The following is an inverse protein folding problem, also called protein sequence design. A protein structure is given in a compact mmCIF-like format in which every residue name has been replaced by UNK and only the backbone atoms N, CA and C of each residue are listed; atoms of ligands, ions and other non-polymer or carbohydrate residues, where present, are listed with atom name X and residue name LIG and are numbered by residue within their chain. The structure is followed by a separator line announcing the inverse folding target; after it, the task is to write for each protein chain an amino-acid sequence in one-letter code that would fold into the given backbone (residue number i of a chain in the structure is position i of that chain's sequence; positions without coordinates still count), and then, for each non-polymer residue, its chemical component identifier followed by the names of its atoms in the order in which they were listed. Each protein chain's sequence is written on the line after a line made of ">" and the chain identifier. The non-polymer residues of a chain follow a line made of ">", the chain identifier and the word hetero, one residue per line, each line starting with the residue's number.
data_IF_080923011221
#
_entry.id   IF_080923011221
#
_cell.length_a   1.000
_cell.length_b   1.000
_cell.length_c   1.000
_cell.angle_alpha   90.00
_cell.angle_beta   90.00
_cell.angle_gamma   90.00
#
_symmetry.space_group_name_H-M   'P 1'
#
loop_
_entity.id
_entity.type
_entity.pdbx_description
1 polymer ?
#
# COMPACT_ATOMS: atom_id res chain seq x y z
N UNK A 1 4.02 -10.31 9.24
CA UNK A 1 4.57 -9.34 9.35
C UNK A 1 5.10 -8.97 10.73
N UNK A 2 6.08 -8.10 10.49
CA UNK A 2 7.26 -7.83 11.78
C UNK A 2 6.45 -6.84 12.35
N UNK A 3 5.82 -5.17 12.14
CA UNK A 3 5.65 -4.41 12.79
C UNK A 3 4.13 -4.25 12.77
N UNK A 4 3.08 -3.80 14.28
CA UNK A 4 2.31 -3.81 14.48
C UNK A 4 0.68 -3.58 13.20
N UNK A 5 1.29 -2.55 12.53
CA UNK A 5 0.41 -2.27 11.52
C UNK A 5 1.25 -2.61 9.95
N UNK A 6 0.46 -2.63 9.15
CA UNK A 6 1.44 -2.48 7.78
C UNK A 6 1.79 -1.27 7.40
N UNK A 7 2.63 -1.08 6.66
CA UNK A 7 3.27 -0.18 5.77
C UNK A 7 2.14 1.17 5.25
N UNK A 8 2.22 2.12 5.73
CA UNK A 8 1.61 3.16 5.06
C UNK A 8 1.79 3.56 3.24
N UNK A 9 3.33 3.18 3.26
CA UNK A 9 2.99 3.53 1.97
C UNK A 9 2.83 2.20 1.28
N UNK A 10 2.73 0.70 1.37
CA UNK A 10 1.92 -0.34 1.18
C UNK A 10 0.41 -0.01 1.19
N UNK A 11 -0.12 0.68 2.06
CA UNK A 11 -1.92 0.82 2.10
C UNK A 11 -1.79 1.89 1.35
N UNK A 12 -1.41 2.46 0.85
CA UNK A 12 -1.81 3.75 -0.33
C UNK A 12 -1.28 3.36 -1.89
N UNK A 13 -0.09 2.18 -1.97
CA UNK A 13 0.56 2.12 -3.10
C UNK A 13 0.15 0.56 -3.74
N UNK A 14 -0.43 -0.39 -2.74
CA UNK A 14 -0.99 -1.41 -2.96
C UNK A 14 -2.40 -1.66 -3.41
N UNK A 15 -2.68 -2.35 -4.43
CA UNK A 15 -3.92 -3.02 -5.41
C UNK A 15 -4.71 -3.37 -4.73
N UNK A 16 -4.58 -3.37 -3.45
CA UNK A 16 -5.75 -4.42 -2.40
C UNK A 16 -6.02 -5.55 -2.77
N UNK A 17 -7.24 -5.67 -2.68
CA UNK A 17 -7.94 -6.95 -2.59
C UNK A 17 -9.32 -7.37 -3.84
N UNK A 18 -8.91 -8.14 -4.70
CA UNK A 18 -9.68 -7.68 -6.29
C UNK A 18 -10.43 -9.46 -6.30
N UNK A 19 -11.29 -9.73 -7.14
CA UNK A 19 -11.96 -10.47 -7.52
C UNK A 19 -11.80 -11.12 -8.76
N UNK A 20 -11.18 -11.86 -8.91
CA UNK A 20 -10.74 -12.45 -10.31
C UNK A 20 -10.53 -14.15 -10.94
N UNK A 21 -9.90 -13.82 -11.32
CA UNK A 21 -8.95 -15.77 -11.52
C UNK A 21 -7.38 -15.22 -11.68
N UNK A 22 -6.75 -15.82 -10.90
CA UNK A 22 -5.25 -16.18 -11.08
C UNK A 22 -4.69 -17.57 -11.48
N UNK A 23 -4.07 -17.07 -12.57
CA UNK A 23 -2.52 -18.41 -12.81
C UNK A 23 -1.58 -18.46 -11.61
N UNK A 24 -1.31 -19.50 -11.47
CA UNK A 24 0.66 -19.56 -10.68
C UNK A 24 1.45 -20.54 -11.84
N UNK A 25 2.52 -19.91 -11.80
CA UNK A 25 3.56 -21.51 -12.45
C UNK A 25 4.24 -21.23 -11.56
N UNK A 26 5.02 -22.32 -10.40
CA UNK A 26 6.10 -22.39 -9.78
C UNK A 26 6.66 -23.03 -10.43
N UNK A 27 8.31 -22.97 -10.76
CA UNK A 27 9.81 -23.71 -10.54
C UNK A 27 10.63 -24.22 -9.61
N UNK A 28 11.63 -24.99 -9.36
CA UNK A 28 12.53 -24.50 -8.54
C UNK A 28 13.07 -23.73 -7.96
N UNK A 29 13.15 -22.40 -8.81
CA UNK A 29 14.06 -20.73 -8.56
C UNK A 29 13.07 -20.04 -8.59
N UNK A 30 11.86 -20.32 -10.34
CA UNK A 30 11.27 -18.77 -10.81
C UNK A 30 9.33 -19.36 -9.87
N UNK A 31 8.95 -18.09 -9.54
CA UNK A 31 7.05 -18.10 -9.59
C UNK A 31 6.84 -17.00 -10.54
N UNK A 32 5.79 -17.14 -11.56
CA UNK A 32 5.16 -16.45 -12.14
C UNK A 32 3.62 -16.01 -11.99
N UNK A 33 3.16 -15.19 -11.38
CA UNK A 33 1.37 -15.19 -11.21
C UNK A 33 1.14 -14.04 -12.30
N UNK A 34 -0.17 -14.20 -12.78
CA UNK A 34 -0.92 -13.27 -13.64
C UNK A 34 -2.29 -13.44 -13.30
N UNK A 35 -2.92 -12.45 -13.08
CA UNK A 35 -4.66 -12.13 -12.78
C UNK A 35 -5.31 -11.35 -13.86
N UNK A 36 -6.32 -11.59 -13.79
CA UNK A 36 -7.44 -11.14 -14.77
C UNK A 36 -8.12 -10.76 -13.16
N UNK A 37 -8.76 -9.76 -13.04
CA UNK A 37 -9.57 -8.84 -11.94
C UNK A 37 -10.60 -7.89 -12.17
N UNK A 38 -11.66 -7.80 -11.39
CA UNK A 38 -12.40 -6.09 -11.34
C UNK A 38 -11.85 -5.43 -11.08
N UNK A 39 -10.36 -5.37 -11.24
CA UNK A 39 -9.59 -4.26 -10.57
C UNK A 39 -9.06 -3.85 -9.30
N UNK A 40 -8.06 -3.08 -8.79
CA UNK A 40 -7.70 -2.72 -7.54
C UNK A 40 -8.47 -1.82 -6.83
N UNK A 41 -8.24 -1.44 -5.73
CA UNK A 41 -8.51 -0.37 -4.74
C UNK A 41 -7.68 0.96 -5.01
N UNK A 42 -8.17 2.02 -5.90
CA UNK A 42 -7.14 3.23 -5.53
C UNK A 42 -7.42 4.00 -3.83
N UNK A 43 -6.35 3.78 -3.08
CA UNK A 43 -6.51 4.60 -1.86
C UNK A 43 -6.13 5.72 -1.80
N UNK A 44 -5.84 6.50 -2.91
CA UNK A 44 -5.25 7.74 -3.27
C UNK A 44 -6.77 8.79 -3.45
N UNK A 45 -7.78 8.42 -3.53
CA UNK A 45 -8.69 8.77 -4.02
C UNK A 45 -9.61 8.93 -2.45
N UNK A 46 -9.00 8.57 -1.04
CA UNK A 46 -9.52 8.21 0.22
C UNK A 46 -10.57 10.23 0.55
N UNK A 47 -10.12 10.67 -0.24
CA UNK A 47 -10.83 12.09 0.01
C UNK A 47 -11.94 11.88 -0.57
N UNK A 48 -12.36 11.08 -1.76
CA UNK A 48 -13.33 11.02 -2.51
C UNK A 48 -14.35 10.15 -1.60
N UNK A 49 -13.89 8.97 -1.10
CA UNK A 49 -14.58 8.25 -0.09
C UNK A 49 -15.49 8.87 1.24
N UNK A 50 -15.28 9.97 1.36
CA UNK A 50 -16.00 10.84 2.32
C UNK A 50 -16.89 11.35 1.53
N UNK A 51 -17.24 11.05 0.88
CA UNK A 51 -18.73 11.29 -0.46
C UNK A 51 -19.33 10.38 -0.59
N UNK A 52 -19.38 9.03 0.39
CA UNK A 52 -20.39 7.67 0.19
C UNK A 52 -19.91 7.00 -1.35
N UNK A 53 -18.92 6.55 -2.00
CA UNK A 53 -18.55 5.86 -3.00
C UNK A 53 -18.33 4.56 -2.72
N UNK A 54 -18.50 3.56 -3.13
CA UNK A 54 -18.11 2.17 -2.52
C UNK A 54 -16.87 1.56 -2.81
N UNK A 55 -16.18 1.10 -2.99
CA UNK A 55 -14.96 0.88 -2.72
C UNK A 55 -14.57 0.17 -4.54
N UNK A 56 -14.07 0.83 -5.66
CA UNK A 56 -14.08 0.35 -6.96
C UNK A 56 -14.13 -1.28 -7.20
N UNK A 57 -13.34 -1.37 -6.40
CA UNK A 57 -13.01 -3.49 -6.81
C UNK A 57 -14.54 -4.16 -5.88
N UNK A 58 -15.66 -3.63 -5.49
CA UNK A 58 -17.02 -4.50 -5.12
C UNK A 58 -17.54 -5.04 -6.29
N UNK A 59 -17.81 -6.08 -6.28
CA UNK A 59 -18.45 -7.03 -7.15
C UNK A 59 -20.45 -6.32 -7.33
N UNK A 60 -20.31 -5.82 -6.59
CA UNK A 60 -21.64 -4.80 -6.07
C UNK A 60 -21.79 -2.93 -6.63
N UNK A 61 -19.85 -2.58 -6.51
CA UNK A 61 -20.17 -1.48 -7.22
C UNK A 61 -20.84 -0.74 -8.69
N UNK A 62 -21.56 0.62 -8.59
CA UNK A 62 -21.97 0.68 -9.46
C UNK A 62 -20.73 1.19 -10.53
N UNK A 63 -19.65 1.40 -9.82
CA UNK A 63 -18.21 2.03 -10.75
C UNK A 63 -17.83 0.83 -11.01
N UNK A 64 -17.39 0.42 -12.39
CA UNK A 64 -17.01 -0.80 -12.85
C UNK A 64 -15.55 -0.50 -13.29
N UNK A 65 -15.01 -1.53 -13.42
CA UNK A 65 -13.54 -1.20 -13.94
C UNK A 65 -13.76 -2.57 -15.28
N UNK A 66 -13.23 -2.08 -16.40
CA UNK A 66 -13.87 -2.90 -18.12
C UNK A 66 -12.64 -3.57 -18.02
N UNK A 67 -11.97 -3.73 -17.61
CA UNK A 67 -10.65 -4.38 -17.13
C UNK A 67 -9.36 -4.14 -16.23
N UNK A 68 -8.64 -5.43 -15.65
CA UNK A 68 -7.59 -4.94 -14.92
C UNK A 68 -6.83 -6.23 -15.03
N UNK A 69 -5.68 -6.19 -15.13
CA UNK A 69 -4.03 -7.39 -15.05
C UNK A 69 -3.18 -7.46 -13.95
N UNK A 70 -2.98 -8.23 -13.60
CA UNK A 70 -2.10 -8.25 -12.70
C UNK A 70 -1.10 -9.16 -12.95
N UNK A 71 0.61 -8.76 -13.00
CA UNK A 71 1.33 -9.92 -13.14
C UNK A 71 2.60 -9.74 -12.22
N UNK A 72 2.93 -10.89 -11.88
CA UNK A 72 4.01 -10.65 -10.43
C UNK A 72 4.90 -11.62 -11.19
N UNK A 73 6.44 -11.58 -11.01
CA UNK A 73 7.23 -12.50 -11.45
C UNK A 73 8.36 -12.65 -9.94
N UNK A 74 8.92 -13.79 -9.79
CA UNK A 74 9.79 -14.19 -8.72
C UNK A 74 11.00 -14.93 -8.42
N UNK A 75 11.86 -14.21 -8.42
CA UNK A 75 13.47 -15.22 -8.41
C UNK A 75 13.94 -15.29 -7.16
N UNK A 76 13.90 -17.09 -6.83
CA UNK A 76 14.66 -17.03 -5.88
C UNK A 76 15.93 -17.60 -6.07
N UNK A 77 16.70 -16.72 -5.86
CA UNK A 77 18.12 -17.17 -6.00
C UNK A 77 19.07 -17.93 -5.09
N UNK A 78 18.67 -17.88 -3.88
CA UNK A 78 18.91 -18.80 -2.54
C UNK A 78 17.99 -19.40 -1.71
N UNK A 79 17.84 -20.27 -1.39
CA UNK A 79 17.08 -20.53 -0.11
C UNK A 79 15.70 -21.92 -0.67
N UNK A 80 14.67 -21.82 0.25
CA UNK A 80 13.45 -22.59 -0.16
C UNK A 80 12.42 -21.59 0.05
N UNK A 81 11.42 -22.10 -0.77
CA UNK A 81 10.16 -20.70 -1.00
C UNK A 81 9.39 -21.11 0.31
N UNK A 82 9.73 -21.96 1.27
CA UNK A 82 8.79 -22.04 2.48
C UNK A 82 9.60 -21.00 3.35
N UNK A 83 10.55 -20.47 3.23
CA UNK A 83 11.47 -19.43 4.17
C UNK A 83 10.64 -18.17 3.56
N UNK A 84 10.28 -17.61 2.61
CA UNK A 84 9.49 -16.50 2.04
C UNK A 84 8.00 -16.78 2.38
N UNK A 85 7.82 -17.18 3.14
CA UNK A 85 5.92 -17.43 3.80
C UNK A 85 6.10 -16.59 5.38
N UNK A 86 7.30 -15.96 5.54
CA UNK A 86 7.00 -15.15 7.13
C UNK A 86 8.30 -14.35 6.19
N UNK A 87 8.15 -13.28 7.13
CA UNK A 87 9.36 -12.05 7.12
C UNK A 87 10.24 -11.90 8.07
N UNK A 88 10.00 -12.74 9.01
CA UNK A 88 11.45 -13.05 9.47
C UNK A 88 11.93 -14.64 9.39
N UNK A 89 13.37 -14.25 9.83
CA UNK A 89 14.39 -15.55 9.92
C UNK A 89 14.73 -15.97 11.23
N UNK A 90 14.11 -16.91 11.70
CA UNK A 90 14.85 -17.74 12.89
C UNK A 90 16.28 -18.10 12.78
N UNK A 91 16.67 -17.84 14.40
CA UNK A 91 18.41 -18.25 14.07
C UNK A 91 18.53 -19.75 13.85
N UNK A 92 19.47 -20.03 13.38
CA UNK A 92 19.43 -21.79 12.19
C UNK A 92 19.37 -21.54 11.33
N UNK A 93 18.50 -21.02 10.80
CA UNK A 93 18.01 -20.71 9.25
C UNK A 93 18.75 -20.53 7.96
N UNK A 94 18.67 -21.33 7.22
CA UNK A 94 19.85 -21.37 5.66
C UNK A 94 19.51 -19.78 5.33
N UNK A 95 20.77 -19.52 4.41
CA UNK A 95 20.51 -18.70 3.70
C UNK A 95 19.37 -18.18 2.66
N UNK A 96 18.87 -17.76 2.60
CA UNK A 96 17.70 -17.26 1.31
C UNK A 96 17.57 -15.72 0.89
N UNK A 97 17.38 -15.79 -0.64
CA UNK A 97 17.56 -14.25 -1.32
C UNK A 97 16.08 -14.65 -2.26
N UNK A 98 15.74 -13.96 -2.45
CA UNK A 98 14.37 -13.77 -3.26
C UNK A 98 14.37 -11.98 -4.10
N UNK A 99 14.01 -12.09 -5.06
CA UNK A 99 13.73 -10.75 -6.04
C UNK A 99 12.70 -11.04 -6.59
N UNK A 100 11.69 -9.87 -6.51
CA UNK A 100 10.08 -9.87 -6.96
C UNK A 100 10.15 -8.49 -8.10
N UNK A 101 9.20 -8.54 -9.19
CA UNK A 101 8.79 -7.54 -9.75
C UNK A 101 7.47 -7.77 -10.19
N UNK A 102 6.71 -6.71 -9.98
CA UNK A 102 4.98 -6.72 -10.18
C UNK A 102 4.70 -5.58 -10.82
N UNK A 103 3.63 -5.79 -11.58
CA UNK A 103 3.04 -4.52 -12.63
C UNK A 103 1.54 -4.91 -12.43
N UNK A 104 0.68 -3.66 -12.56
CA UNK A 104 -0.73 -3.65 -12.44
C UNK A 104 -1.46 -2.93 -13.60
N UNK A 105 -2.29 -3.07 -14.25
CA UNK A 105 -2.63 -2.09 -15.02
C UNK A 105 -3.90 -2.30 -15.32
N UNK A 106 -4.95 -1.10 -15.10
CA UNK A 106 -6.57 -1.25 -15.18
C UNK A 106 -7.23 -0.10 -15.96
N UNK A 107 -8.57 -0.25 -16.24
CA UNK A 107 -9.18 0.79 -17.36
C UNK A 107 -10.69 0.96 -16.39
N UNK A 108 -11.20 2.04 -16.28
CA UNK A 108 -12.77 2.45 -15.50
C UNK A 108 -13.36 2.40 -16.54
N UNK A 109 -14.62 2.15 -15.92
CA UNK A 109 -16.11 2.62 -17.35
C UNK A 109 -16.47 4.16 -16.94
N UNK A 110 -16.11 4.88 -18.01
CA UNK A 110 -16.68 6.09 -17.65
C UNK A 110 -18.12 6.01 -17.18
N UNK A 111 -18.69 5.27 -17.58
CA UNK A 111 -20.53 5.16 -17.81
C UNK A 111 -20.62 4.68 -16.52
N UNK A 112 -19.69 4.73 -15.76
CA UNK A 112 -20.18 3.65 -14.17
C UNK A 112 -21.10 4.79 -13.33
N UNK A 113 -22.51 4.55 -13.55
CA UNK A 113 -23.81 4.68 -12.62
C UNK A 113 -23.54 6.48 -12.23
N UNK A 114 -22.84 6.84 -12.17
CA UNK A 114 -23.28 8.52 -10.78
C UNK A 114 -23.33 9.51 -11.55
N UNK A 115 -24.64 9.60 -11.73
CA UNK A 115 -25.37 10.57 -12.68
C UNK A 115 -24.44 11.91 -12.32
N UNK A 116 -23.69 12.24 -11.29
CA UNK A 116 -22.99 13.33 -10.77
C UNK A 116 -21.71 13.70 -11.35
N UNK A 117 -21.70 12.55 -12.07
CA UNK A 117 -19.72 12.67 -12.51
C UNK A 117 -20.20 12.42 -14.10
N UNK A 118 -19.80 13.55 -14.87
CA UNK A 118 -19.90 13.32 -16.20
C UNK A 118 -17.87 13.21 -16.79
N UNK A 119 -17.17 11.98 -16.54
CA UNK A 119 -16.74 11.71 -16.94
C UNK A 119 -16.66 10.99 -18.34
N UNK A 120 -16.66 11.72 -19.87
CA UNK A 120 -16.07 11.16 -20.98
C UNK A 120 -15.00 10.72 -21.06
N UNK A 121 -14.07 10.40 -20.29
CA UNK A 121 -12.67 9.86 -20.63
C UNK A 121 -12.38 8.75 -19.70
N UNK A 122 -11.99 7.45 -20.09
CA UNK A 122 -12.10 6.12 -18.88
C UNK A 122 -10.62 6.52 -17.86
N UNK A 123 -10.77 6.58 -16.40
CA UNK A 123 -9.57 6.65 -15.82
C UNK A 123 -8.57 5.13 -15.43
N UNK A 124 -7.69 5.17 -15.78
CA UNK A 124 -6.58 4.72 -16.31
C UNK A 124 -5.74 4.71 -15.01
N UNK A 125 -5.43 3.18 -14.61
CA UNK A 125 -4.32 3.10 -13.86
C UNK A 125 -3.52 2.67 -13.87
N UNK A 126 -1.74 2.65 -13.83
CA UNK A 126 -0.87 1.95 -13.85
C UNK A 126 0.39 2.03 -12.64
N UNK A 127 0.25 0.90 -12.10
CA UNK A 127 1.08 -0.05 -10.84
C UNK A 127 2.28 -0.37 -11.05
N UNK A 128 3.18 -0.05 -10.76
CA UNK A 128 4.68 -1.15 -11.04
C UNK A 128 5.36 -1.45 -9.27
N UNK A 129 5.89 -2.64 -9.27
CA UNK A 129 7.04 -2.78 -7.92
C UNK A 129 8.11 -3.40 -8.22
N UNK A 130 9.20 -3.30 -7.68
CA UNK A 130 9.98 -4.10 -7.25
C UNK A 130 10.69 -4.39 -5.87
N UNK A 131 11.16 -5.43 -5.35
CA UNK A 131 11.28 -5.93 -3.82
C UNK A 131 12.56 -7.10 -4.04
N UNK A 132 13.41 -7.03 -3.00
CA UNK A 132 14.19 -7.89 -2.00
C UNK A 132 14.03 -8.12 -1.23
N UNK A 133 14.04 -9.89 -0.78
CA UNK A 133 14.15 -10.05 0.39
C UNK A 133 15.40 -11.30 0.57
N UNK A 134 15.97 -10.91 2.02
CA UNK A 134 17.60 -11.54 1.75
C UNK A 134 17.34 -11.76 3.84
N UNK A 135 17.22 -13.09 3.79
CA UNK A 135 17.38 -14.24 4.99
C UNK A 135 18.87 -14.34 5.68
N UNK A 136 19.18 -14.20 6.64
CA UNK A 136 20.60 -14.62 7.33
C UNK A 136 20.72 -15.85 7.97
N UNK A 137 19.38 -16.51 8.75
CA UNK A 137 19.18 -16.80 10.09
C UNK A 137 19.48 -16.45 11.05
N UNK A 138 18.82 -15.47 11.50
CA UNK A 138 18.99 -14.61 12.81
C UNK A 138 18.37 -13.07 12.38
N UNK A 139 18.51 -12.33 10.81
CA UNK A 139 18.61 -11.40 10.22
C UNK A 139 17.73 -11.63 9.41
N UNK A 140 16.84 -10.15 9.09
CA UNK A 140 16.39 -10.57 7.37
C UNK A 140 16.40 -8.68 7.14
N UNK A 141 16.36 -8.92 5.64
CA UNK A 141 16.45 -7.63 5.08
C UNK A 141 15.46 -7.25 4.60
N UNK A 142 14.47 -6.67 4.14
CA UNK A 142 13.91 -5.86 2.61
C UNK A 142 13.76 -5.00 2.16
N UNK A 143 13.80 -4.60 1.13
CA UNK A 143 13.41 -3.55 0.57
C UNK A 143 12.62 -3.62 -0.72
N UNK A 144 11.75 -2.66 -0.84
CA UNK A 144 10.58 -2.04 -1.63
C UNK A 144 10.97 -0.93 -2.46
N UNK A 145 10.85 -0.72 -3.68
CA UNK A 145 10.08 0.09 -4.60
C UNK A 145 8.83 0.31 -5.16
N UNK A 146 7.70 1.51 -5.06
CA UNK A 146 6.88 1.42 -5.97
C UNK A 146 6.17 2.40 -7.12
N UNK A 147 5.83 2.38 -7.77
CA UNK A 147 5.16 3.44 -8.78
C UNK A 147 3.78 3.08 -8.69
N UNK A 148 3.12 4.62 -9.22
CA UNK A 148 1.50 4.45 -9.26
C UNK A 148 1.34 5.75 -10.09
N UNK A 149 0.63 5.28 -10.97
CA UNK A 149 0.20 6.33 -11.79
C UNK A 149 -1.09 6.28 -12.32
N UNK A 150 -2.29 7.51 -12.17
CA UNK A 150 -3.14 7.50 -12.19
C UNK A 150 -3.57 8.50 -13.38
N UNK A 151 -4.10 8.32 -14.13
CA UNK A 151 -5.30 9.52 -15.06
C UNK A 151 -6.69 9.42 -15.01
N UNK A 152 -6.84 10.60 -14.40
CA UNK A 152 -8.42 10.60 -13.96
C UNK A 152 -9.11 11.95 -15.35
N UNK A 153 -9.85 10.89 -15.86
CA UNK A 153 -10.61 11.67 -16.95
C UNK A 153 -11.32 12.68 -15.98
N UNK A 154 -11.83 13.68 -17.03
CA UNK A 154 -12.41 15.60 -16.41
C UNK A 154 -13.82 14.63 -15.11
N UNK A 155 -13.67 14.65 -13.87
CA UNK A 155 -14.64 14.40 -13.02
C UNK A 155 -15.23 15.78 -12.56
N UNK A 156 -16.39 15.91 -12.53
CA UNK A 156 -17.12 16.96 -12.45
C UNK A 156 -17.71 16.81 -11.34
N UNK A 157 -16.85 16.46 -9.64
CA UNK A 157 -17.99 16.89 -8.38
C UNK A 157 -19.00 17.82 -8.57
N UNK A 158 -20.32 17.98 -9.24
CA UNK A 158 -21.24 19.18 -8.61
C UNK A 158 -21.46 18.80 -7.49
N UNK A 159 -21.18 19.94 -6.63
CA UNK A 159 -21.37 19.97 -5.37
C UNK A 159 -23.06 19.80 -5.30
N UNK A 160 -23.66 18.97 -4.40
CA UNK A 160 -25.16 19.66 -3.97
C UNK A 160 -24.74 19.77 -2.17
N UNK A 161 -25.04 21.06 -2.45
CA UNK A 161 -25.21 22.32 -1.23
C UNK A 161 -25.50 22.00 0.05
N UNK A 162 -25.09 21.81 0.99
CA UNK A 162 -24.58 21.35 2.19
C UNK A 162 -23.51 20.59 2.87
N UNK A 163 -22.44 21.09 2.43
CA UNK A 163 -20.83 20.91 2.89
C UNK A 163 -19.86 21.56 2.03
N UNK A 164 -18.80 21.82 2.65
CA UNK A 164 -18.03 22.76 2.05
C UNK A 164 -16.98 21.88 1.31
N UNK A 165 -17.39 20.96 0.40
CA UNK A 165 -16.53 19.62 -0.23
C UNK A 165 -16.03 20.97 -1.30
N UNK A 166 -14.75 20.92 -1.50
CA UNK A 166 -14.09 21.59 -2.68
C UNK A 166 -14.22 21.01 -3.78
N UNK A 167 -15.26 20.98 -4.76
CA UNK A 167 -15.33 20.69 -6.44
C UNK A 167 -14.18 20.83 -7.22
N UNK A 168 -13.43 19.75 -7.53
CA UNK A 168 -12.37 19.45 -8.31
C UNK A 168 -13.23 19.27 -10.17
N UNK A 169 -12.13 20.25 -10.32
CA UNK A 169 -12.82 20.24 -11.75
C UNK A 169 -12.39 19.64 -13.04
N UNK A 170 -10.58 19.09 -12.65
CA UNK A 170 -10.00 18.29 -13.35
C UNK A 170 -9.01 17.63 -12.41
N UNK A 171 -9.04 16.55 -12.33
CA UNK A 171 -8.33 15.81 -11.30
C UNK A 171 -6.79 15.70 -11.82
N UNK A 172 -6.47 15.73 -13.36
CA UNK A 172 -6.00 15.66 -14.04
C UNK A 172 -4.94 14.07 -13.75
N UNK A 173 -3.71 14.02 -13.94
CA UNK A 173 -3.03 12.63 -13.31
C UNK A 173 -2.02 12.94 -12.19
N UNK A 174 -2.03 11.87 -11.57
CA UNK A 174 -1.13 11.66 -10.17
C UNK A 174 0.07 10.56 -10.32
N UNK A 175 0.88 11.01 -9.77
CA UNK A 175 2.21 10.12 -10.01
C UNK A 175 2.53 9.66 -8.52
N UNK A 176 3.04 8.36 -8.34
CA UNK A 176 2.69 8.48 -6.95
C UNK A 176 4.12 7.63 -6.62
N UNK A 177 5.48 7.92 -6.02
CA UNK A 177 6.45 6.75 -6.05
C UNK A 177 6.68 6.77 -4.56
N UNK A 178 7.50 5.44 -4.01
CA UNK A 178 7.34 4.67 -2.42
C UNK A 178 8.42 3.96 -2.49
N UNK A 179 9.14 3.72 -1.09
CA UNK A 179 9.81 3.29 -1.05
C UNK A 179 9.37 2.14 0.62
N UNK A 180 10.03 1.12 0.53
CA UNK A 180 9.89 0.65 2.28
C UNK A 180 11.45 -0.49 2.43
N UNK A 181 12.13 -0.01 3.38
CA UNK A 181 13.15 -0.39 3.97
C UNK A 181 13.22 -1.15 5.39
N UNK A 182 13.15 -2.39 5.57
CA UNK A 182 12.85 -2.58 6.77
C UNK A 182 14.01 -4.01 6.58
N UNK A 183 14.28 -3.61 8.58
CA UNK A 183 15.38 -5.24 8.91
C UNK A 183 15.14 -5.51 9.75
N UNK A 184 15.67 -6.70 10.39
CA UNK A 184 14.97 -7.83 11.69
C UNK A 184 16.44 -8.26 12.13
N UNK A 185 16.40 -8.55 13.46
CA UNK A 185 17.77 -8.99 14.05
C UNK A 185 16.99 -9.82 15.51
N UNK A 186 17.18 -11.34 15.24
CA UNK A 186 16.89 -11.84 16.77
C UNK A 186 18.31 -11.85 18.22
N UNK A 187 17.56 -11.42 18.79
CA UNK A 187 18.88 -10.65 19.86
C UNK A 187 18.95 -11.74 21.44
N UNK A 188 17.84 -12.69 20.91
CA UNK A 188 17.86 -14.08 21.43
C UNK A 188 16.97 -14.75 20.81
N UNK A 189 16.67 -16.20 21.43
CA UNK A 189 15.70 -17.33 20.37
C UNK A 189 14.20 -16.71 20.69
N UNK A 190 13.68 -16.19 20.98
CA UNK A 190 12.32 -15.63 20.95
C UNK A 190 11.97 -13.82 20.94
N UNK A 191 12.77 -12.95 20.59
CA UNK A 191 12.77 -11.80 21.12
C UNK A 191 13.66 -11.29 19.61
N UNK A 192 13.00 -10.72 18.51
CA UNK A 192 13.53 -10.04 17.40
C UNK A 192 13.22 -8.26 17.88
N UNK A 193 14.17 -7.93 17.42
CA UNK A 193 14.19 -6.36 16.83
C UNK A 193 14.23 -5.97 15.62
N UNK A 194 13.18 -4.70 15.00
CA UNK A 194 13.06 -4.94 13.66
C UNK A 194 13.08 -3.27 13.60
N UNK A 195 13.93 -2.20 12.43
CA UNK A 195 13.10 -1.49 11.79
C UNK A 195 12.89 -1.17 10.36
N UNK A 196 11.64 -0.02 10.11
CA UNK A 196 10.97 -0.05 8.88
C UNK A 196 11.44 1.68 9.26
N UNK A 197 12.10 1.79 7.21
CA UNK A 197 11.60 3.05 7.08
C UNK A 197 10.85 3.07 5.69
N UNK A 198 10.00 4.01 5.69
CA UNK A 198 9.36 4.44 4.68
C UNK A 198 9.58 6.00 3.85
N UNK A 199 9.45 5.97 3.34
CA UNK A 199 9.28 7.29 2.00
C UNK A 199 8.28 7.19 1.03
N UNK A 200 7.68 8.05 0.80
CA UNK A 200 7.14 8.55 -0.05
C UNK A 200 6.89 9.66 -0.84
N UNK A 201 6.31 9.91 -2.13
CA UNK A 201 6.22 11.32 -2.74
C UNK A 201 5.00 11.14 -3.66
N UNK A 202 3.94 12.39 -3.81
CA UNK A 202 2.55 12.13 -4.62
C UNK A 202 3.35 13.71 -5.69
N UNK A 203 3.13 13.51 -6.87
CA UNK A 203 2.44 14.60 -7.69
C UNK A 203 1.57 14.81 -8.28
N UNK A 204 0.70 15.70 -8.28
CA UNK A 204 -0.35 16.26 -8.41
C UNK A 204 -0.82 17.00 -9.40
N UNK A 205 -0.81 16.25 -10.73
CA UNK A 205 -0.98 17.54 -11.54
C UNK A 205 -2.41 17.88 -11.97
N UNK A 206 -3.18 18.33 -11.00
CA UNK A 206 -4.65 18.62 -11.32
C UNK A 206 -4.79 20.11 -10.90
N UNK A 207 -6.20 20.77 -11.30
CA UNK A 207 -6.45 22.25 -11.55
C UNK A 207 -7.69 22.07 -10.16
N UNK A 208 -6.88 23.05 -8.63
CA UNK A 208 -8.25 23.25 -7.80
C UNK A 208 -8.82 24.36 -8.12
N UNK A 209 -10.34 24.40 -7.87
CA UNK A 209 -11.15 25.51 -7.65
C UNK A 209 -10.35 26.48 -7.10
N UNK A 210 -10.51 27.76 -7.45
CA UNK A 210 -10.11 28.86 -6.89
C UNK A 210 -10.99 29.31 -5.65
N UNK A 211 -10.02 29.02 -4.31
CA UNK A 211 -10.41 28.92 -2.70
C UNK A 211 -10.32 27.35 -2.18
N UNK A 212 -9.93 26.61 -2.68
CA UNK A 212 -9.34 25.48 -2.19
C UNK A 212 -8.02 25.60 -1.48
N UNK A 213 -7.82 25.22 -0.16
CA UNK A 213 -6.61 24.93 0.63
C UNK A 213 -5.67 23.52 -0.98
N UNK A 214 -4.12 24.32 -1.13
CA UNK A 214 -3.62 23.48 -1.64
C UNK A 214 -3.61 22.03 -1.17
N UNK A 215 -3.61 21.34 -2.10
CA UNK A 215 -3.15 19.81 -1.51
C UNK A 215 -1.83 20.19 -1.44
N UNK A 216 -0.79 20.69 -1.74
CA UNK A 216 0.70 20.70 -1.16
C UNK A 216 0.94 20.85 -0.06
N UNK A 217 0.09 20.20 1.23
CA UNK A 217 0.48 19.83 2.13
C UNK A 217 0.16 18.34 2.61
N UNK A 218 1.24 17.51 2.38
CA UNK A 218 1.30 16.04 2.43
C UNK A 218 1.44 15.19 1.36
N UNK A 219 2.25 15.93 0.68
CA UNK A 219 2.88 15.09 -1.06
C UNK A 219 4.15 14.56 -0.39
N UNK A 220 4.75 14.32 0.74
CA UNK A 220 6.05 13.62 0.99
C UNK A 220 5.56 13.16 2.13
N UNK A 221 6.03 11.87 2.34
CA UNK A 221 5.73 10.69 3.31
C UNK A 221 7.21 10.58 4.22
N UNK A 222 7.82 10.23 5.23
CA UNK A 222 9.05 10.04 5.55
C UNK A 222 8.55 9.23 7.08
N UNK A 223 8.50 7.87 7.51
CA UNK A 223 8.36 7.39 8.66
C UNK A 223 9.27 6.13 9.10
N UNK A 224 9.91 6.48 10.35
CA UNK A 224 10.29 5.26 11.19
C UNK A 224 9.89 4.70 12.16
N UNK A 225 9.69 3.47 12.11
CA UNK A 225 9.17 2.79 13.08
C UNK A 225 10.63 1.49 13.39
N UNK A 226 10.15 1.44 14.85
CA UNK A 226 11.10 0.35 15.35
C UNK A 226 10.55 -0.32 16.75
N UNK A 227 10.60 -1.50 16.51
CA UNK A 227 10.31 -2.43 17.53
C UNK A 227 10.46 -3.90 17.85
N UNK A 228 9.71 -4.74 18.57
CA UNK A 228 10.06 -6.13 18.90
C UNK A 228 8.72 -6.69 19.11
N UNK A 229 9.51 -8.01 18.62
CA UNK A 229 8.73 -9.17 18.35
C UNK A 229 8.93 -10.41 19.90
N UNK A 230 8.26 -10.54 20.20
CA UNK A 230 8.33 -11.88 20.97
C UNK A 230 6.82 -12.48 20.91
N UNK A 231 7.99 -13.99 20.57
CA UNK A 231 7.67 -15.59 19.65
C UNK A 231 7.55 -15.67 21.17
N UNK A 232 6.31 -16.38 21.55
CA UNK A 232 5.90 -17.17 22.84
C UNK A 232 5.66 -18.28 22.41
N UNK A 233 5.20 -18.82 21.23
CA UNK A 233 4.91 -20.37 20.68
C UNK A 233 5.25 -20.17 19.21
N UNK A 234 6.15 -19.82 18.36
CA UNK A 234 6.26 -19.21 16.82
C UNK A 234 5.53 -18.43 16.87
N UNK A 235 5.10 -17.98 15.27
CA UNK A 235 4.07 -17.47 15.03
C UNK A 235 2.73 -17.25 15.32
N UNK A 236 2.42 -18.34 15.81
CA UNK A 236 1.23 -18.47 16.05
C UNK A 236 0.44 -18.00 17.47
N UNK A 237 1.52 -17.40 18.29
CA UNK A 237 1.36 -16.97 19.63
C UNK A 237 2.42 -16.09 19.77
N UNK A 238 2.30 -14.61 19.15
CA UNK A 238 3.22 -13.34 19.86
C UNK A 238 2.88 -12.28 19.92
N UNK A 239 3.52 -11.56 20.65
CA UNK A 239 3.24 -10.25 21.07
C UNK A 239 4.30 -9.57 20.24
N UNK A 240 3.91 -8.24 19.58
CA UNK A 240 4.52 -6.94 19.00
C UNK A 240 4.33 -5.70 19.32
N UNK A 241 5.63 -5.20 19.54
CA UNK A 241 5.41 -3.47 19.77
C UNK A 241 6.02 -3.14 19.25
N UNK A 242 5.65 -1.73 18.78
CA UNK A 242 6.30 -0.68 17.85
C UNK A 242 6.24 0.92 18.77
N UNK A 243 6.97 1.44 18.12
CA UNK A 243 7.05 3.16 18.17
C UNK A 243 7.17 3.32 16.39
N UNK A 244 6.72 4.44 15.84
CA UNK A 244 5.93 4.93 15.00
C UNK A 244 7.10 6.36 15.06
N UNK A 245 7.55 7.31 14.49
CA UNK A 245 7.75 8.22 13.75
C UNK A 245 7.79 8.90 12.59
N UNK A 246 6.78 10.02 12.67
CA UNK A 246 6.10 10.50 11.15
C UNK A 246 7.22 12.09 11.00
N UNK A 247 8.18 12.10 10.38
CA UNK A 247 8.91 13.28 9.71
C UNK A 247 7.90 14.33 9.15
N UNK A 248 7.31 13.98 8.39
CA UNK A 248 6.08 14.59 7.94
C UNK A 248 4.69 14.21 7.85
N UNK A 249 3.87 15.47 7.74
CA UNK A 249 2.63 15.46 8.30
C UNK A 249 2.05 13.89 7.66
N UNK A 250 1.06 13.12 7.74
CA UNK A 250 0.37 11.96 7.68
C UNK A 250 -0.98 12.22 7.28
N UNK A 251 -1.15 13.23 6.47
CA UNK A 251 -1.98 14.12 5.94
C UNK A 251 -2.39 13.88 4.01
N UNK A 252 -3.56 14.68 3.68
CA UNK A 252 -3.36 14.49 2.60
C UNK A 252 -3.67 12.94 1.49
N UNK A 253 -2.94 12.43 0.80
CA UNK A 253 -2.38 11.22 0.08
C UNK A 253 -2.21 10.34 0.92
N UNK A 254 -1.64 10.38 1.54
CA UNK A 254 -1.22 9.53 2.67
C UNK A 254 -2.01 9.33 3.82
N UNK A 255 -2.74 9.89 4.06
CA UNK A 255 -3.48 9.64 5.49
C UNK A 255 -4.68 8.20 5.20
N UNK A 256 -4.15 7.09 6.40
CA UNK A 256 -5.16 6.30 6.37
C UNK A 256 -5.16 6.04 8.39
N UNK A 257 -6.60 6.19 8.53
CA UNK A 257 -7.04 6.53 9.99
C UNK A 257 -6.90 4.52 10.58
N UNK A 258 -6.41 3.71 9.71
CA UNK A 258 -6.44 2.06 10.12
C UNK A 258 -4.75 2.43 10.93
N UNK A 259 -3.70 2.99 10.54
CA UNK A 259 -2.52 3.19 10.63
C UNK A 259 -1.65 3.46 11.99
N UNK A 260 -3.07 4.52 13.07
CA UNK A 260 -3.11 4.82 13.88
C UNK A 260 -2.36 6.79 14.00
N UNK A 261 -2.14 7.03 13.11
CA UNK A 261 -1.41 8.13 12.69
C UNK A 261 -2.82 9.28 12.64
N UNK A 262 -2.79 10.47 13.03
CA UNK A 262 -3.71 11.46 12.89
C UNK A 262 -3.76 12.29 11.62
N UNK A 263 -5.10 12.70 11.02
CA UNK A 263 -4.95 13.49 9.93
C UNK A 263 -4.54 14.98 10.49
N UNK A 264 -3.50 14.92 9.95
CA UNK A 264 -3.36 16.55 10.84
C UNK A 264 -1.96 17.11 10.11
N UNK A 265 -1.82 18.49 9.71
CA UNK A 265 -0.71 19.27 8.97
C UNK A 265 0.42 18.49 10.17
N UNK A 266 0.37 18.59 11.19
CA UNK A 266 1.37 18.62 12.18
C UNK A 266 2.77 17.77 12.02
N UNK A 267 3.82 18.05 11.80
CA UNK A 267 4.63 16.88 11.96
C UNK A 267 5.44 16.31 13.06
N UNK A 268 6.06 15.44 12.75
CA UNK A 268 6.68 15.30 14.03
C UNK A 268 5.95 14.59 15.01
N UNK A 269 4.85 13.55 13.93
CA UNK A 269 4.03 12.85 14.97
C UNK A 269 4.52 11.33 15.56
N UNK A 270 4.27 10.92 16.55
CA UNK A 270 4.93 10.46 17.46
C UNK A 270 3.52 8.88 17.64
N UNK A 271 3.57 7.62 17.47
CA UNK A 271 3.17 6.19 17.60
C UNK A 271 3.38 5.71 18.25
N UNK A 272 2.70 5.06 19.58
CA UNK A 272 3.00 3.67 20.06
C UNK A 272 2.12 2.53 19.70
N UNK A 273 1.83 1.82 19.21
CA UNK A 273 1.57 0.41 18.81
C UNK A 273 1.78 -0.86 19.60
N UNK A 274 0.88 -1.39 20.21
CA UNK A 274 0.85 -2.98 20.54
C UNK A 274 0.04 -3.86 19.92
N UNK A 275 0.17 -5.22 19.89
CA UNK A 275 -0.50 -6.41 19.25
C UNK A 275 -0.14 -7.60 20.35
N UNK A 276 -1.61 -8.03 20.60
CA UNK A 276 -0.89 -9.43 21.09
C UNK A 276 -1.59 -10.51 20.15
N UNK A 277 -0.94 -11.34 19.41
CA UNK A 277 -1.50 -12.22 17.83
C UNK A 277 -1.88 -13.64 18.43
N UNK A 278 -2.76 -14.10 18.06
CA UNK A 278 -3.24 -15.57 18.39
C UNK A 278 -3.48 -15.91 17.30
N UNK A 279 -3.34 -17.24 16.48
CA UNK A 279 -3.69 -18.23 15.28
C UNK A 279 -3.77 -19.44 16.00
N UNK A 280 -4.84 -19.98 15.41
CA UNK A 280 -5.42 -21.09 16.17
C UNK A 280 -5.76 -22.21 14.78
#
# INVERSE_FOLDING_TARGET
>A
QLAVSRSTVVEHLGIGRSQGIEGTWTSDNTRAMLAFSNGGTDNIYGILKAVGSDPLNSPYSSDGVDWAFTGRFEWKMAGQWKQFNSMTSPPGDEYALLVGIAAHAQEGDPDSGNETITSTDPNTWFAATADVTAMFGGATLFASVFYHHTSSGSAFLQGSNNFDVPTYNDMGSTDTMGTVLQASYYIVPKWEVFSRFEYGSADINGTMPAGSTSLDNGNALAILSIGANWYIDGEDFKWSSDLGIAFDAVDGVWWNGANGWRATSEKSEIVFRSQLQMAF
#
